data_IF_310202661911
#
_entry.id   IF_310202661911
#
_cell.length_a   1.000
_cell.length_b   1.000
_cell.length_c   1.000
_cell.angle_alpha   90.00
_cell.angle_beta   90.00
_cell.angle_gamma   90.00
#
_symmetry.space_group_name_H-M   'P 1'
#
loop_
_entity.id
_entity.type
_entity.pdbx_description
1 polymer ?
#
# COMPACT_ATOMS: atom_id res chain seq x y z
N UNK A 1 -9.29 20.68 -14.17
CA UNK A 1 -8.38 19.44 -13.53
C UNK A 1 -8.76 19.11 -12.50
N UNK A 2 -8.06 17.56 -12.12
CA UNK A 2 -8.70 17.36 -11.29
C UNK A 2 -7.82 16.12 -10.82
N UNK A 3 -6.78 16.39 -9.87
CA UNK A 3 -5.43 15.20 -9.63
C UNK A 3 -5.48 14.54 -8.24
N UNK A 4 -5.21 13.21 -8.33
CA UNK A 4 -5.30 12.29 -7.65
C UNK A 4 -3.95 12.14 -7.06
N UNK A 5 -3.49 12.30 -5.43
CA UNK A 5 -2.43 12.05 -4.83
C UNK A 5 -2.52 10.56 -4.74
N UNK A 6 -1.62 9.75 -5.00
CA UNK A 6 -1.24 8.12 -4.44
C UNK A 6 0.22 8.30 -3.49
N UNK A 7 -0.10 8.28 -2.02
CA UNK A 7 1.25 8.36 -1.33
C UNK A 7 1.27 6.73 -0.26
N UNK A 8 1.96 5.90 -0.46
CA UNK A 8 1.97 4.67 -0.62
C UNK A 8 3.14 3.86 0.12
N UNK A 9 3.14 2.51 0.80
CA UNK A 9 3.82 1.53 0.60
C UNK A 9 3.66 0.77 -0.21
N UNK A 10 5.35 0.46 -0.92
CA UNK A 10 5.49 -0.52 -2.28
C UNK A 10 4.68 -1.76 -2.12
N UNK A 11 4.39 -2.02 -0.85
CA UNK A 11 3.28 -3.33 -0.55
C UNK A 11 2.06 -3.59 -1.35
N UNK A 12 1.91 -2.23 -1.96
CA UNK A 12 0.39 -2.30 -2.31
C UNK A 12 0.57 -2.00 -4.00
N UNK A 13 1.71 -2.47 -4.85
CA UNK A 13 2.12 -2.34 -5.72
C UNK A 13 0.75 -3.09 -6.92
N UNK A 14 0.27 -4.03 -6.50
CA UNK A 14 -0.76 -5.28 -7.42
C UNK A 14 -1.73 -4.52 -7.10
N UNK A 15 -2.17 -3.98 -5.90
CA UNK A 15 -3.34 -3.57 -5.90
C UNK A 15 -3.70 -2.33 -6.82
N UNK A 16 -2.82 -0.88 -6.51
CA UNK A 16 -2.14 0.06 -7.55
C UNK A 16 -2.59 -0.38 -8.65
N UNK A 17 -1.37 -1.05 -8.80
CA UNK A 17 -1.77 -1.23 -10.78
C UNK A 17 -3.32 -2.00 -11.11
N UNK A 18 -3.68 -3.03 -10.29
CA UNK A 18 -5.61 -3.25 -10.82
C UNK A 18 -6.59 -1.91 -10.76
N UNK A 19 -6.03 -0.83 -9.51
CA UNK A 19 -6.61 -0.13 -9.82
C UNK A 19 -6.49 1.09 -10.62
N UNK A 20 -5.54 1.65 -10.86
CA UNK A 20 -5.30 2.02 -12.52
C UNK A 20 -5.52 1.66 -13.46
N UNK A 21 -4.99 0.55 -13.91
CA UNK A 21 -5.35 -0.16 -15.44
C UNK A 21 -6.86 -0.35 -15.54
N UNK A 22 -7.71 -0.39 -14.90
CA UNK A 22 -9.01 -0.59 -15.03
C UNK A 22 -9.90 0.64 -14.57
N UNK A 23 -9.15 1.94 -14.17
CA UNK A 23 -9.91 3.01 -13.94
C UNK A 23 -10.31 3.94 -15.55
N UNK A 24 -11.09 3.38 -16.80
CA UNK A 24 -11.35 4.31 -17.92
C UNK A 24 -11.27 6.01 -17.85
N UNK A 25 -11.23 6.37 -16.71
CA UNK A 25 -11.62 8.00 -16.62
C UNK A 25 -10.59 8.71 -16.24
N UNK A 26 -9.18 7.58 -16.14
CA UNK A 26 -7.91 8.48 -15.71
C UNK A 26 -7.26 8.29 -17.10
N UNK A 27 -6.89 10.11 -17.67
CA UNK A 27 -6.29 10.19 -18.83
C UNK A 27 -4.88 10.60 -18.78
N UNK A 28 -4.11 10.13 -17.44
CA UNK A 28 -2.83 10.61 -16.81
C UNK A 28 -2.77 9.59 -15.79
N UNK A 29 -1.09 8.91 -16.26
CA UNK A 29 -0.71 8.61 -14.52
C UNK A 29 0.49 9.27 -14.71
N UNK A 30 1.02 9.80 -14.09
CA UNK A 30 2.41 10.66 -13.11
C UNK A 30 2.47 9.38 -12.85
N UNK A 31 4.23 8.98 -12.52
CA UNK A 31 5.06 8.07 -11.35
C UNK A 31 6.04 9.10 -10.76
N UNK A 32 6.07 9.38 -9.94
CA UNK A 32 7.41 10.28 -9.45
C UNK A 32 8.86 9.58 -9.66
N UNK A 33 9.90 9.93 -10.02
CA UNK A 33 11.03 9.53 -10.15
C UNK A 33 11.67 9.04 -9.18
N UNK A 34 11.91 7.65 -8.95
CA UNK A 34 12.67 7.21 -8.02
C UNK A 34 12.32 5.37 -7.90
N UNK A 35 13.97 4.79 -7.15
CA UNK A 35 13.44 3.34 -7.32
C UNK A 35 12.40 2.68 -7.14
N UNK A 36 11.75 2.89 -5.98
CA UNK A 36 11.06 2.53 -5.09
C UNK A 36 9.45 2.34 -6.04
N UNK A 37 9.51 3.32 -7.04
CA UNK A 37 8.20 3.42 -8.23
C UNK A 37 8.59 2.24 -9.36
N UNK A 38 9.23 1.40 -9.22
CA UNK A 38 10.24 0.72 -10.59
C UNK A 38 9.11 -0.33 -10.86
N UNK A 39 8.81 -1.48 -9.87
CA UNK A 39 7.82 -2.09 -10.02
C UNK A 39 6.50 -1.96 -10.04
N UNK A 40 6.10 -0.92 -9.62
CA UNK A 40 4.69 -0.13 -10.09
C UNK A 40 5.02 0.22 -11.37
N UNK A 41 6.08 0.78 -12.25
CA UNK A 41 5.83 1.26 -13.45
C UNK A 41 5.98 -0.04 -14.64
N UNK A 42 6.40 -1.12 -13.88
CA UNK A 42 6.78 -2.32 -14.90
C UNK A 42 5.39 -2.93 -14.93
N UNK A 43 5.16 -2.78 -13.91
CA UNK A 43 3.38 -3.40 -13.81
C UNK A 43 2.03 -3.19 -14.93
N UNK A 44 2.09 -1.32 -14.27
CA UNK A 44 1.81 -0.71 -15.48
C UNK A 44 1.44 -0.72 -17.15
N UNK A 45 2.69 -0.67 -17.57
CA UNK A 45 3.31 -0.71 -18.61
C UNK A 45 2.78 -2.26 -19.47
N UNK A 46 3.37 -3.67 -18.53
CA UNK A 46 2.52 -4.85 -18.80
C UNK A 46 1.15 -4.77 -18.85
N UNK A 47 0.33 -4.03 -17.74
CA UNK A 47 -1.00 -4.25 -18.22
C UNK A 47 -1.21 -2.66 -19.57
N UNK A 48 -0.51 -2.73 -20.39
CA UNK A 48 -0.69 -1.77 -21.35
C UNK A 48 -0.61 0.01 -21.04
N UNK A 49 -0.82 0.69 -20.03
CA UNK A 49 -0.85 1.56 -19.35
C UNK A 49 0.98 2.52 -20.06
N UNK A 50 0.42 3.97 -20.28
CA UNK A 50 1.61 4.49 -20.60
C UNK A 50 2.34 5.71 -19.46
N UNK A 51 2.50 5.38 -18.43
CA UNK A 51 2.42 6.13 -17.30
C UNK A 51 4.10 7.42 -17.75
N UNK A 52 3.49 8.34 -17.34
CA UNK A 52 4.49 9.24 -17.40
C UNK A 52 5.80 9.68 -16.03
N UNK A 53 7.07 9.55 -16.27
CA UNK A 53 8.11 9.32 -15.44
C UNK A 53 8.60 10.65 -15.11
N UNK A 54 8.47 11.24 -13.90
CA UNK A 54 8.76 12.55 -13.83
C UNK A 54 9.43 12.50 -12.22
N UNK A 55 10.78 13.51 -12.49
CA UNK A 55 10.96 14.36 -11.34
C UNK A 55 10.10 15.13 -10.70
N UNK A 56 9.61 15.11 -9.35
CA UNK A 56 8.52 16.00 -8.66
C UNK A 56 8.15 17.36 -8.88
N UNK A 57 10.03 17.79 -9.14
CA UNK A 57 9.71 19.59 -9.04
C UNK A 57 9.45 19.38 -10.53
N UNK A 58 8.73 18.35 -11.73
CA UNK A 58 8.58 18.97 -13.01
C UNK A 58 7.24 18.50 -13.20
N UNK A 59 6.23 18.20 -12.31
CA UNK A 59 4.91 17.36 -12.44
C UNK A 59 4.07 18.61 -12.40
N UNK A 60 4.18 19.37 -11.83
CA UNK A 60 3.48 21.10 -12.07
C UNK A 60 3.01 21.29 -13.09
N UNK A 61 4.30 21.55 -13.85
CA UNK A 61 4.30 22.09 -15.60
C UNK A 61 3.53 20.87 -16.36
N UNK A 62 3.61 19.82 -16.34
CA UNK A 62 3.23 18.76 -17.18
C UNK A 62 1.66 18.68 -16.98
N UNK A 63 1.34 18.72 -15.19
CA UNK A 63 -0.30 18.98 -14.96
C UNK A 63 -0.51 19.98 -16.13
N UNK A 64 -0.40 20.87 -15.88
CA UNK A 64 -0.64 22.37 -16.85
C UNK A 64 -1.35 21.88 -18.18
N UNK A 65 -0.40 20.92 -18.54
CA UNK A 65 -0.92 20.60 -20.11
C UNK A 65 -2.42 19.91 -20.15
N UNK A 66 -2.68 19.41 -18.77
CA UNK A 66 -4.27 18.55 -18.92
C UNK A 66 -5.54 19.20 -18.33
N UNK A 67 -6.21 18.75 -19.05
CA UNK A 67 -7.62 19.43 -17.82
C UNK A 67 -8.57 18.40 -17.40
N UNK A 68 -8.14 17.07 -17.86
CA UNK A 68 -8.22 16.11 -17.78
C UNK A 68 -8.05 15.18 -15.81
N UNK A 69 -9.04 13.95 -15.59
CA UNK A 69 -8.32 13.64 -14.35
C UNK A 69 -7.10 12.94 -14.73
N UNK A 70 -6.52 12.72 -13.13
CA UNK A 70 -4.60 12.77 -13.40
C UNK A 70 -4.68 11.96 -11.95
N UNK A 71 -3.48 11.16 -11.75
CA UNK A 71 -3.37 10.01 -10.78
C UNK A 71 -1.81 10.63 -10.68
N UNK A 72 -1.13 10.99 -9.74
CA UNK A 72 0.21 10.98 -9.18
C UNK A 72 0.53 10.16 -8.06
N UNK A 73 1.45 9.16 -8.43
CA UNK A 73 1.66 7.83 -7.55
C UNK A 73 3.43 8.12 -6.79
N UNK A 74 3.50 8.04 -5.68
CA UNK A 74 4.71 8.29 -4.65
C UNK A 74 4.99 7.05 -3.62
N UNK A 75 5.35 5.83 -4.39
CA UNK A 75 5.67 4.62 -3.33
C UNK A 75 6.75 5.11 -2.32
N UNK A 76 6.92 4.44 -1.14
CA UNK A 76 8.08 3.97 0.09
C UNK A 76 8.62 3.34 0.06
N UNK A 77 9.69 2.68 0.76
CA UNK A 77 10.06 1.66 0.77
C UNK A 77 9.87 0.45 1.67
N UNK A 78 9.45 -0.82 1.66
CA UNK A 78 8.70 -1.77 2.37
C UNK A 78 9.34 -1.97 4.22
N UNK A 79 10.71 -1.72 3.96
CA UNK A 79 11.50 -1.86 5.19
C UNK A 79 11.09 -0.42 6.24
N UNK A 80 10.15 0.21 5.83
CA UNK A 80 9.87 1.37 6.66
C UNK A 80 9.40 0.27 7.66
N UNK A 81 8.64 -0.38 7.54
CA UNK A 81 8.01 -1.00 8.10
C UNK A 81 8.21 -1.35 9.71
N UNK A 82 9.98 -1.47 9.52
CA UNK A 82 10.52 -1.46 10.93
C UNK A 82 10.76 -0.75 11.91
N UNK A 83 10.84 0.61 10.98
CA UNK A 83 11.42 2.07 11.93
C UNK A 83 9.62 3.35 11.45
N UNK A 84 8.93 2.80 12.78
CA UNK A 84 7.93 3.53 12.71
C UNK A 84 8.43 5.62 12.59
N UNK A 85 9.30 5.72 13.36
CA UNK A 85 9.70 7.26 13.62
C UNK A 85 10.18 7.74 12.12
N UNK A 86 10.82 7.09 11.13
CA UNK A 86 11.33 7.35 10.12
C UNK A 86 9.86 7.36 9.00
N UNK A 87 9.27 5.97 8.82
CA UNK A 87 7.96 5.85 8.20
C UNK A 87 7.42 6.70 8.79
N UNK A 88 7.06 7.85 9.75
CA UNK A 88 6.09 9.18 9.89
C UNK A 88 7.01 10.21 9.30
N UNK A 89 8.04 9.96 9.47
CA UNK A 89 8.52 11.56 9.06
C UNK A 89 8.78 11.36 7.48
N UNK A 90 9.37 10.71 6.48
CA UNK A 90 9.29 10.45 4.87
C UNK A 90 7.57 10.61 4.81
N UNK A 91 6.55 9.52 4.92
CA UNK A 91 5.70 9.72 4.79
C UNK A 91 4.59 11.29 4.60
N UNK A 92 5.11 11.95 6.00
CA UNK A 92 4.40 13.23 5.96
C UNK A 92 5.60 14.11 5.49
N UNK A 93 6.66 14.11 4.80
CA UNK A 93 6.91 14.62 4.15
C UNK A 93 6.75 14.78 2.57
N UNK A 94 6.24 13.37 2.69
CA UNK A 94 5.62 13.40 1.06
C UNK A 94 4.34 13.66 0.58
N UNK A 95 3.17 13.42 1.93
CA UNK A 95 2.19 14.38 2.17
C UNK A 95 1.96 15.86 2.25
N UNK A 96 2.83 16.37 2.63
CA UNK A 96 3.18 18.05 3.03
C UNK A 96 3.46 18.57 0.92
N UNK A 97 4.89 17.83 0.74
CA UNK A 97 4.63 17.84 -1.07
C UNK A 97 4.16 17.82 -1.84
N UNK A 98 3.04 16.61 -2.02
CA UNK A 98 1.74 16.30 -2.58
C UNK A 98 0.63 17.10 -2.50
N UNK A 99 0.56 17.84 -1.33
CA UNK A 99 -0.83 18.08 -0.86
C UNK A 99 -0.58 19.53 -1.73
N UNK A 100 0.15 19.95 -1.79
CA UNK A 100 0.68 21.37 -3.54
C UNK A 100 0.48 21.38 -4.21
N UNK A 101 0.25 19.88 -4.83
CA UNK A 101 0.10 19.83 -6.45
C UNK A 101 -0.93 19.50 -6.77
N UNK A 102 -2.31 18.54 -6.00
CA UNK A 102 -3.30 17.83 -5.82
C UNK A 102 -4.57 18.36 -5.21
N UNK A 103 -5.42 17.58 -5.82
CA UNK A 103 -6.96 18.40 -5.03
C UNK A 103 -6.90 17.00 -3.81
N UNK A 104 -6.63 15.90 -3.78
CA UNK A 104 -6.33 14.84 -2.65
C UNK A 104 -5.62 14.15 -2.93
N UNK A 105 -5.27 13.20 -1.39
CA UNK A 105 -4.48 12.52 -1.54
C UNK A 105 -5.04 11.15 -0.95
N UNK A 106 -5.05 10.11 -1.17
CA UNK A 106 -5.07 8.66 -0.65
C UNK A 106 -3.86 7.86 -0.37
N UNK A 107 -3.69 7.64 0.76
CA UNK A 107 -2.66 7.04 1.67
C UNK A 107 -3.12 5.34 1.23
N UNK A 108 -1.86 4.86 0.77
CA UNK A 108 -1.81 3.29 0.78
C UNK A 108 -1.00 2.88 1.75
N UNK A 109 -1.64 3.01 2.96
CA UNK A 109 -1.10 2.63 4.55
C UNK A 109 -2.10 2.23 5.12
N UNK A 110 -2.13 1.34 6.20
CA UNK A 110 -2.80 1.36 7.43
C UNK A 110 -2.44 2.46 8.43
N UNK A 111 -2.92 2.02 9.94
CA UNK A 111 -2.34 2.72 11.19
C UNK A 111 -0.76 2.32 10.93
N UNK A 112 -0.28 1.50 10.63
CA UNK A 112 1.24 1.24 10.47
C UNK A 112 2.02 1.34 11.63
N UNK A 113 1.05 0.75 13.14
CA UNK A 113 1.46 1.08 14.73
C UNK A 113 1.13 1.75 14.97
N UNK A 114 0.41 2.84 14.96
CA UNK A 114 -0.24 4.03 15.21
C UNK A 114 0.74 5.59 14.21
N UNK A 115 2.01 4.92 13.66
CA UNK A 115 2.43 5.74 12.84
C UNK A 115 1.72 6.91 12.26
N UNK A 116 0.58 6.55 11.68
CA UNK A 116 0.20 7.41 10.66
C UNK A 116 -1.53 7.86 10.89
N UNK A 117 -1.45 7.18 12.45
CA UNK A 117 -3.01 7.46 13.09
C UNK A 117 -3.19 8.88 13.28
N UNK A 118 -2.48 10.03 13.36
CA UNK A 118 -2.80 11.29 13.13
C UNK A 118 -2.72 11.95 11.83
N UNK A 119 -2.82 11.59 11.23
CA UNK A 119 -1.77 12.18 9.64
C UNK A 119 -2.89 12.77 8.94
N UNK A 120 -4.61 12.36 9.56
CA UNK A 120 -5.51 13.45 8.80
C UNK A 120 -5.52 14.74 9.39
N UNK A 121 -5.85 14.76 11.34
CA UNK A 121 -5.66 15.39 11.78
C UNK A 121 -4.41 16.08 11.68
N UNK A 122 -3.47 16.04 11.85
CA UNK A 122 -2.32 17.14 11.48
C UNK A 122 -2.13 17.92 10.47
N UNK A 123 -3.01 17.76 9.25
CA UNK A 123 -3.02 18.22 7.90
C UNK A 123 -4.44 18.69 7.59
N UNK A 124 -5.43 18.83 8.72
CA UNK A 124 -6.84 18.87 8.67
C UNK A 124 -7.04 20.57 8.38
N UNK A 125 -6.05 21.16 8.41
CA UNK A 125 -5.94 23.09 7.83
C UNK A 125 -5.47 22.98 6.61
N UNK A 126 -5.17 22.18 5.22
CA UNK A 126 -4.42 21.83 4.11
C UNK A 126 -6.08 21.94 3.66
N UNK A 127 -6.18 22.11 2.47
CA UNK A 127 -7.21 22.31 1.35
C UNK A 127 -7.32 21.37 0.26
N UNK A 128 -6.26 20.02 1.13
CA UNK A 128 -5.95 18.70 -0.01
C UNK A 128 -6.97 17.67 0.99
N UNK A 129 -7.74 17.24 0.90
CA UNK A 129 -8.25 15.97 1.99
C UNK A 129 -7.09 14.72 1.63
N UNK A 130 -7.33 14.34 2.73
CA UNK A 130 -5.71 13.11 2.77
C UNK A 130 -7.26 11.89 3.88
N UNK A 131 -6.82 10.80 2.97
CA UNK A 131 -7.88 9.47 3.32
C UNK A 131 -6.57 8.38 3.38
N UNK A 132 -6.71 7.52 4.32
CA UNK A 132 -5.87 6.14 4.75
C UNK A 132 -6.96 5.38 3.55
N UNK A 133 -6.46 3.95 3.93
CA UNK A 133 -7.35 2.96 3.60
C UNK A 133 -8.54 2.88 4.69
N UNK A 134 -9.54 2.84 4.46
CA UNK A 134 -10.79 2.71 5.26
C UNK A 134 -11.25 1.25 5.05
N UNK A 135 -10.92 0.72 6.60
CA UNK A 135 -12.57 -0.30 6.92
C UNK A 135 -13.56 0.44 6.79
N UNK A 136 -14.53 -0.94 6.45
CA UNK A 136 -15.79 -0.20 6.66
C UNK A 136 -16.40 -1.34 7.15
N UNK A 137 -16.45 -1.88 8.61
CA UNK A 137 -17.35 -2.98 9.21
C UNK A 137 -18.65 -2.20 9.34
N UNK A 138 -19.42 -2.96 9.76
CA UNK A 138 -20.82 -2.11 9.98
C UNK A 138 -21.24 -1.46 10.77
N UNK A 139 -22.10 0.12 10.18
CA UNK A 139 -22.51 1.04 11.48
C UNK A 139 -21.47 1.64 12.49
N UNK A 140 -19.95 1.51 12.26
CA UNK A 140 -19.11 2.19 12.91
C UNK A 140 -18.82 3.04 12.33
N UNK A 141 -18.09 4.39 12.82
CA UNK A 141 -17.39 5.45 12.04
C UNK A 141 -16.42 5.03 11.32
N UNK A 142 -16.02 5.43 10.61
CA UNK A 142 -14.90 4.68 9.24
C UNK A 142 -13.64 4.80 9.81
N UNK A 143 -12.98 3.31 9.84
CA UNK A 143 -11.80 3.89 10.84
C UNK A 143 -10.70 3.54 9.72
N UNK A 144 -9.12 3.76 9.70
CA UNK A 144 -8.42 3.55 9.04
C UNK A 144 -8.16 1.83 9.38
N UNK A 145 -7.24 1.07 8.11
CA UNK A 145 -7.44 -0.28 8.53
C UNK A 145 -5.81 -0.39 9.27
N UNK A 146 -6.14 -1.24 10.21
CA UNK A 146 -4.87 -1.70 11.14
C UNK A 146 -3.13 -1.42 10.53
N UNK A 147 -3.36 -2.56 9.45
CA UNK A 147 -2.12 -2.67 8.67
C UNK A 147 -2.01 -2.84 6.96
N UNK A 148 -1.27 -3.22 6.29
CA UNK A 148 -1.41 -3.70 5.22
C UNK A 148 -2.13 -5.56 4.90
N UNK A 149 -1.94 -6.09 5.83
CA UNK A 149 -2.55 -7.47 6.11
C UNK A 149 -3.96 -7.51 6.45
N UNK A 150 -4.09 -6.77 7.34
CA UNK A 150 -5.91 -6.47 7.30
C UNK A 150 -6.22 -5.82 6.23
N UNK A 151 -5.97 -4.67 5.46
CA UNK A 151 -6.06 -4.56 4.25
C UNK A 151 -6.12 -5.65 3.14
N UNK A 152 -5.48 -6.66 2.65
CA UNK A 152 -5.36 -7.81 2.07
C UNK A 152 -6.75 -9.26 2.54
N UNK A 153 -6.71 -8.68 4.18
CA UNK A 153 -8.03 -9.97 4.66
C UNK A 153 -9.35 -9.05 4.37
N UNK A 154 -9.14 -7.94 3.76
CA UNK A 154 -10.18 -6.80 3.91
C UNK A 154 -11.27 -6.13 4.67
N UNK A 155 -10.47 -6.64 5.73
CA UNK A 155 -10.73 -5.04 7.05
C UNK A 155 -10.25 -5.45 8.06
N UNK A 156 -10.65 -4.72 9.50
CA UNK A 156 -9.81 -5.14 10.98
C UNK A 156 -10.73 -6.34 11.60
N UNK A 157 -11.70 -6.39 11.28
CA UNK A 157 -12.77 -7.54 11.86
C UNK A 157 -12.29 -9.05 11.87
N UNK A 158 -11.94 -9.08 10.35
CA UNK A 158 -11.93 -10.52 9.47
C UNK A 158 -10.48 -10.68 9.81
N UNK A 159 -9.37 -9.84 10.04
CA UNK A 159 -7.88 -10.23 10.20
C UNK A 159 -7.79 -9.97 11.85
N UNK A 160 -8.54 -9.74 12.41
CA UNK A 160 -8.98 -9.57 13.50
C UNK A 160 -8.91 -11.48 14.37
N UNK A 161 -10.36 -12.14 13.74
CA UNK A 161 -10.53 -13.26 13.80
C UNK A 161 -9.69 -14.56 13.09
N UNK A 162 -8.93 -14.05 12.37
CA UNK A 162 -7.89 -14.91 11.41
C UNK A 162 -6.58 -15.08 12.61
N UNK A 163 -6.02 -13.37 13.49
CA UNK A 163 -5.24 -13.37 13.85
C UNK A 163 -5.79 -14.45 15.47
N UNK A 164 -7.09 -14.63 16.01
CA UNK A 164 -7.28 -15.52 16.85
C UNK A 164 -7.72 -16.84 16.61
N UNK A 165 -7.73 -17.42 15.38
CA UNK A 165 -7.24 -18.98 15.09
C UNK A 165 -6.41 -19.01 14.18
N UNK A 166 -5.51 -18.28 13.97
CA UNK A 166 -4.17 -18.74 13.37
C UNK A 166 -2.98 -17.69 13.96
N UNK A 167 -3.08 -17.83 15.24
CA UNK A 167 -1.97 -16.90 16.33
C UNK A 167 -0.81 -17.52 15.98
N UNK A 168 -0.26 -18.74 15.23
CA UNK A 168 1.28 -19.67 15.02
C UNK A 168 1.51 -18.71 13.63
N UNK A 169 0.85 -18.32 12.86
CA UNK A 169 0.63 -18.31 11.65
C UNK A 169 1.51 -16.83 11.00
N UNK A 170 2.22 -16.86 10.04
CA UNK A 170 3.00 -15.41 9.17
C UNK A 170 2.39 -15.55 8.04
N UNK A 171 2.09 -14.07 7.61
CA UNK A 171 1.02 -13.85 6.78
C UNK A 171 1.81 -13.18 5.54
N UNK A 172 1.46 -14.02 4.08
CA UNK A 172 2.12 -13.47 2.80
C UNK A 172 1.10 -13.22 1.86
N UNK A 173 1.51 -11.94 1.26
CA UNK A 173 0.74 -11.40 0.35
C UNK A 173 1.59 -11.71 -0.72
N UNK A 174 1.18 -11.23 -1.60
CA UNK A 174 2.40 -11.44 -3.43
C UNK A 174 3.40 -10.76 -3.02
N UNK A 175 3.03 -9.39 -2.98
CA UNK A 175 4.37 -8.51 -2.64
C UNK A 175 5.02 -9.18 -1.32
N UNK A 176 4.33 -9.69 -0.59
CA UNK A 176 5.50 -9.85 0.51
C UNK A 176 6.82 -11.29 0.17
N UNK A 177 5.93 -12.26 -0.39
CA UNK A 177 6.31 -13.25 -0.77
C UNK A 177 7.54 -12.95 -1.81
N UNK A 178 7.33 -12.22 -2.79
CA UNK A 178 8.45 -12.13 -3.67
C UNK A 178 9.65 -11.31 -2.93
N UNK A 179 8.92 -10.29 -2.55
CA UNK A 179 10.21 -9.50 -1.35
C UNK A 179 10.65 -10.05 -0.01
N UNK A 180 10.43 -10.94 0.73
CA UNK A 180 10.45 -11.20 1.92
C UNK A 180 11.86 -11.18 2.29
N UNK A 181 12.86 -11.58 1.35
CA UNK A 181 14.54 -11.41 1.70
C UNK A 181 15.05 -10.09 2.25
N UNK A 182 14.24 -9.38 1.47
CA UNK A 182 14.97 -7.72 1.60
C UNK A 182 13.90 -6.93 1.84
N UNK A 183 12.40 -7.41 2.29
CA UNK A 183 11.80 -6.86 2.71
C UNK A 183 11.98 -5.99 4.35
N UNK A 184 12.83 -6.83 5.27
CA UNK A 184 13.11 -5.77 6.99
C UNK A 184 14.30 -4.94 6.63
N UNK A 185 14.78 -4.75 5.56
CA UNK A 185 16.10 -3.98 5.15
C UNK A 185 15.49 -2.64 4.81
N UNK A 186 16.49 -1.77 5.25
CA UNK A 186 16.33 -0.30 4.54
C UNK A 186 17.90 0.18 4.52
N UNK A 187 17.79 0.89 3.00
CA UNK A 187 18.88 0.50 2.55
C UNK A 187 19.62 -1.15 2.71
N UNK A 188 20.95 -0.61 2.88
CA UNK A 188 22.08 -2.05 2.94
C UNK A 188 21.79 -2.34 4.67
N UNK A 189 21.31 -1.87 5.48
CA UNK A 189 21.49 -2.21 6.88
C UNK A 189 20.23 -3.17 7.10
N UNK A 190 20.08 -4.39 7.25
CA UNK A 190 19.43 -4.36 8.39
C UNK A 190 19.00 -3.96 10.09
N UNK A 191 18.08 -3.50 9.75
CA UNK A 191 17.82 -2.54 11.18
C UNK A 191 18.32 -2.96 12.06
N UNK A 192 18.73 -2.71 13.50
CA UNK A 192 19.02 -3.09 14.56
C UNK A 192 17.37 -3.37 15.68
N UNK A 193 17.59 -4.72 16.03
CA UNK A 193 16.79 -5.22 16.87
C UNK A 193 15.73 -6.29 16.54
N UNK A 194 15.19 -6.69 15.27
CA UNK A 194 14.44 -7.47 14.66
C UNK A 194 15.49 -8.83 14.08
N UNK A 195 15.50 -9.92 14.73
CA UNK A 195 15.81 -10.81 13.73
C UNK A 195 14.98 -11.71 13.42
N UNK A 196 15.64 -11.66 11.71
CA UNK A 196 14.28 -12.40 11.12
C UNK A 196 14.89 -13.71 10.49
N UNK A 197 15.24 -14.46 11.54
CA UNK A 197 15.97 -15.84 11.12
C UNK A 197 14.70 -16.82 11.86
N UNK A 198 14.77 -17.97 11.25
CA UNK A 198 14.06 -19.37 11.55
C UNK A 198 14.07 -19.57 12.94
N UNK A 199 15.32 -19.62 13.64
CA UNK A 199 14.66 -19.70 14.86
C UNK A 199 14.56 -19.07 16.11
N UNK A 200 14.39 -17.63 15.41
CA UNK A 200 13.83 -16.44 16.18
C UNK A 200 12.19 -16.76 16.37
N UNK A 201 11.99 -16.83 14.54
CA UNK A 201 10.69 -16.72 14.68
C UNK A 201 10.00 -18.22 15.11
N UNK A 202 10.40 -19.40 15.35
CA UNK A 202 9.82 -19.83 15.90
C UNK A 202 9.80 -20.07 17.10
N UNK A 203 11.00 -19.17 17.87
CA UNK A 203 10.96 -18.84 19.71
C UNK A 203 9.58 -18.15 19.87
N UNK A 204 8.93 -17.43 18.86
CA UNK A 204 8.27 -16.40 19.09
C UNK A 204 6.65 -17.57 18.93
N UNK A 205 6.85 -18.65 18.58
CA UNK A 205 6.00 -19.70 18.23
C UNK A 205 4.99 -20.04 16.62
N UNK A 206 5.77 -18.94 15.80
CA UNK A 206 5.48 -19.33 14.51
C UNK A 206 5.48 -20.38 14.09
N UNK A 207 4.99 -21.20 13.15
CA UNK A 207 4.98 -22.79 12.72
C UNK A 207 4.41 -22.86 11.65
N UNK A 208 3.72 -21.74 11.00
CA UNK A 208 2.96 -21.99 10.33
C UNK A 208 3.04 -20.64 9.11
N UNK A 209 2.69 -20.32 7.42
CA UNK A 209 3.05 -19.45 6.87
C UNK A 209 1.67 -19.53 5.88
N UNK A 210 0.66 -18.61 6.23
CA UNK A 210 -0.22 -18.44 5.11
C UNK A 210 -0.16 -17.76 3.61
N UNK A 211 -0.81 -18.03 2.77
CA UNK A 211 -0.70 -17.58 1.71
C UNK A 211 -1.89 -16.91 1.68
N UNK A 212 -1.78 -15.37 1.50
CA UNK A 212 -3.04 -14.54 1.33
C UNK A 212 -3.37 -14.11 -0.18
N UNK A 213 -4.40 -15.16 -0.45
CA UNK A 213 -4.85 -14.88 -1.50
C UNK A 213 -5.71 -13.96 -2.74
N UNK A 214 -5.27 -12.76 -2.51
CA UNK A 214 -5.80 -11.68 -3.66
C UNK A 214 -6.80 -11.61 -4.92
N UNK A 215 -6.23 -13.09 -5.43
CA UNK A 215 -6.66 -13.53 -7.17
C UNK A 215 -6.31 -12.60 -7.88
N UNK A 216 -5.45 -11.43 -7.40
CA UNK A 216 -4.45 -10.61 -8.15
C UNK A 216 -2.99 -11.69 -9.21
N UNK A 217 -3.21 -11.31 -9.91
CA UNK A 217 -1.80 -12.09 -10.93
C UNK A 217 -0.86 -11.59 -11.18
N UNK A 218 -0.19 -10.46 -11.06
CA UNK A 218 1.15 -9.61 -11.17
C UNK A 218 2.29 -10.34 -10.82
N UNK A 219 2.37 -11.53 -10.08
CA UNK A 219 3.59 -12.06 -9.17
C UNK A 219 3.09 -13.24 -9.72
N UNK A 220 4.29 -13.85 -10.75
CA UNK A 220 3.44 -15.42 -11.48
C UNK A 220 4.48 -16.57 -10.25
N UNK A 221 5.47 -16.00 -9.57
CA UNK A 221 6.50 -16.54 -8.71
C UNK A 221 5.40 -16.15 -7.54
N UNK A 222 4.38 -16.33 -7.03
CA UNK A 222 4.08 -16.21 -5.27
C UNK A 222 3.67 -17.49 -4.96
N UNK A 223 3.05 -18.75 -5.26
CA UNK A 223 2.88 -19.74 -4.51
C UNK A 223 4.33 -20.19 -4.22
N UNK A 224 5.25 -19.99 -5.54
CA UNK A 224 6.79 -20.98 -5.11
C UNK A 224 7.32 -20.37 -4.22
N UNK A 225 7.31 -18.47 -4.16
CA UNK A 225 7.66 -17.77 -3.02
C UNK A 225 7.55 -18.52 -1.47
N UNK A 226 6.37 -18.59 -1.63
CA UNK A 226 5.61 -19.23 -0.14
C UNK A 226 6.30 -20.14 0.33
N UNK A 227 6.42 -21.30 -0.99
CA UNK A 227 6.64 -22.37 -0.51
C UNK A 227 8.62 -22.58 -0.11
N UNK A 228 9.48 -21.67 -0.71
CA UNK A 228 10.78 -21.41 -0.51
C UNK A 228 10.86 -20.80 0.77
N UNK A 229 9.82 -19.81 1.53
CA UNK A 229 9.91 -19.24 2.63
C UNK A 229 9.58 -20.57 3.85
N UNK A 230 8.17 -20.83 3.31
CA UNK A 230 8.28 -22.20 4.25
C UNK A 230 9.41 -23.26 4.74
N UNK A 231 9.54 -23.84 3.48
CA UNK A 231 11.17 -24.51 3.76
C UNK A 231 11.97 -24.16 4.09
N UNK A 232 12.51 -22.71 3.97
CA UNK A 232 13.71 -21.90 4.89
C UNK A 232 12.78 -21.84 6.19
N UNK A 233 12.12 -21.55 6.70
CA UNK A 233 11.54 -21.58 8.01
C UNK A 233 11.00 -23.01 8.88
N UNK A 234 11.53 -23.79 8.11
CA UNK A 234 10.30 -24.81 8.32
C UNK A 234 8.79 -25.29 9.13
N UNK A 235 7.66 -24.13 8.31
CA UNK A 235 6.66 -23.60 8.52
C UNK A 235 5.38 -24.73 7.80
N UNK A 236 4.72 -25.32 7.74
CA UNK A 236 3.40 -25.56 7.24
C UNK A 236 2.76 -24.51 6.12
N UNK A 237 2.39 -24.65 5.07
CA UNK A 237 1.67 -23.49 4.23
C UNK A 237 0.43 -23.60 4.74
N UNK A 238 -0.21 -22.71 4.94
CA UNK A 238 -1.71 -22.51 4.55
C UNK A 238 -2.54 -21.35 3.68
N UNK A 239 -3.50 -21.80 3.36
CA UNK A 239 -4.36 -20.93 2.47
C UNK A 239 -4.99 -19.90 2.96
N UNK A 240 -5.41 -18.73 2.68
CA UNK A 240 -6.01 -17.64 3.22
C UNK A 240 -6.98 -17.03 2.42
N UNK A 241 -7.96 -16.68 1.69
CA UNK A 241 -8.70 -16.01 1.06
C UNK A 241 -8.78 -14.74 1.31
N UNK A 242 -7.83 -13.55 -0.08
CA UNK A 242 -7.85 -12.39 0.25
C UNK A 242 -8.40 -11.93 -0.15
N UNK A 243 -8.24 -10.11 -0.32
CA UNK A 243 -9.58 -9.06 -0.62
C UNK A 243 -9.26 -8.17 -1.61
N UNK A 244 -9.13 -7.47 -2.66
CA UNK A 244 -9.27 -6.05 -3.08
C UNK A 244 -10.19 -5.18 -2.59
N UNK A 245 -11.09 -5.43 -1.79
CA UNK A 245 -12.07 -4.80 -1.56
C UNK A 245 -12.10 -3.41 -0.89
N UNK A 246 -11.08 -3.41 0.43
CA UNK A 246 -10.95 -2.18 1.30
C UNK A 246 -10.06 -1.31 0.24
N UNK A 247 -9.54 -1.79 -0.69
CA UNK A 247 -8.67 -0.99 -1.41
C UNK A 247 -9.55 -0.41 -2.87
N UNK A 248 -10.25 -1.12 -3.09
CA UNK A 248 -11.13 -0.14 -3.88
C UNK A 248 -12.31 0.38 -4.04
N UNK A 249 -12.88 0.17 -2.40
CA UNK A 249 -13.99 1.27 -1.71
C UNK A 249 -12.97 2.41 -1.48
N UNK A 250 -12.11 2.52 -0.79
CA UNK A 250 -11.34 3.46 -0.17
C UNK A 250 -10.51 4.43 -1.84
N UNK A 251 -10.38 3.78 -3.29
CA UNK A 251 -9.92 4.54 -3.93
C UNK A 251 -11.70 5.28 -4.71
N UNK A 252 -12.46 4.46 -4.83
CA UNK A 252 -13.52 4.54 -5.37
C UNK A 252 -14.55 5.92 -4.68
N UNK A 253 -14.24 5.76 -3.47
CA UNK A 253 -14.61 6.96 -2.56
C UNK A 253 -13.81 8.40 -2.50
N UNK A 254 -12.66 8.15 -3.03
CA UNK A 254 -11.67 9.42 -3.02
C UNK A 254 -11.89 10.12 -4.49
N UNK A 255 -12.02 8.97 -5.67
CA UNK A 255 -11.76 8.93 -6.45
C UNK A 255 -13.79 10.10 -6.86
N UNK A 256 -14.51 9.61 -6.67
CA UNK A 256 -15.66 10.07 -6.44
C UNK A 256 -15.92 11.35 -5.94
N UNK A 257 -15.83 11.35 -4.72
CA UNK A 257 -15.14 12.76 -3.79
C UNK A 257 -14.56 14.25 -4.71
N UNK A 258 -13.33 13.69 -5.46
CA UNK A 258 -12.66 14.30 -6.54
C UNK A 258 -13.66 14.89 -7.81
N UNK A 259 -14.50 13.96 -8.36
CA UNK A 259 -15.06 14.05 -9.80
C UNK A 259 -16.25 14.80 -9.54
N UNK A 260 -16.87 14.95 -8.30
CA UNK A 260 -18.44 15.38 -7.77
C UNK A 260 -18.46 15.73 -6.69
N UNK A 261 -17.68 16.68 -6.83
CA UNK A 261 -17.43 17.75 -5.28
C UNK A 261 -18.80 18.07 -5.41
N UNK A 262 -19.18 17.62 -3.84
CA UNK A 262 -20.77 18.45 -3.22
C UNK A 262 -20.70 19.61 -3.33
N UNK A 263 -21.74 20.19 -4.37
CA UNK A 263 -22.06 21.77 -4.87
C UNK A 263 -22.52 21.94 -3.26
N UNK A 264 -21.87 22.61 -2.83
CA UNK A 264 -22.26 23.38 -0.97
C UNK A 264 -22.97 24.77 -1.15
#
# INVERSE_FOLDING_TARGET
MTVLGIVGCRIFEDEITHLLANDPDIDRIYIIENEENNGLLNKLEAEGCKPVVLPFYKVKADLRCSNKFSVIVQLQGMGLHVAPARLKHETYTNVDIMSRLVDGILLFYGSCGQALSRIQRNFAHTRCPIKPLQDRDTDESIKPVEDCIAAALGGNSHYREILKSHSDTFFLTPMWAVNWKTAFRVGDKLLLGFEFSPEYLRELGYRKVAMVNTKLSYESDFEKKVEEFAHDFGFEVIELEGSTEVVQKSYNQMRSMLLRPLKV
#
